data_IF_142128891946
#
_entry.id   IF_142128891946
#
_cell.length_a   1.000
_cell.length_b   1.000
_cell.length_c   1.000
_cell.angle_alpha   90.00
_cell.angle_beta   90.00
_cell.angle_gamma   90.00
#
_symmetry.space_group_name_H-M   'P 1'
#
loop_
_entity.id
_entity.type
_entity.pdbx_description
1 polymer ?
#
# COMPACT_ATOMS: atom_id res chain seq x y z
N UNK A 1 -3.44 0.04 2.68
CA UNK A 1 -4.22 0.19 2.94
C UNK A 1 -4.97 1.62 2.86
N UNK A 2 -4.71 1.90 1.61
CA UNK A 2 -6.10 2.92 0.98
C UNK A 2 -7.36 1.80 0.64
N UNK A 3 -7.03 0.50 0.59
CA UNK A 3 -8.82 -0.09 0.25
C UNK A 3 -9.47 0.20 1.73
N UNK A 4 -9.11 0.73 2.61
CA UNK A 4 -10.29 -0.15 3.60
C UNK A 4 -10.28 1.36 4.57
N UNK A 5 -9.86 2.62 4.37
CA UNK A 5 -9.94 3.79 5.19
C UNK A 5 -10.15 5.35 4.28
N UNK A 6 -11.13 5.17 3.19
CA UNK A 6 -11.62 5.58 2.59
C UNK A 6 -12.57 6.80 3.14
N UNK A 7 -12.52 8.24 2.79
CA UNK A 7 -13.34 9.47 3.21
C UNK A 7 -13.31 9.99 4.65
N UNK A 8 -13.18 11.28 4.37
CA UNK A 8 -12.73 12.16 5.48
C UNK A 8 -13.82 12.30 6.24
N UNK A 9 -14.44 11.85 7.64
CA UNK A 9 -15.42 11.30 8.47
C UNK A 9 -15.10 10.56 9.82
N UNK A 10 -16.32 10.79 10.90
CA UNK A 10 -15.93 10.54 12.10
C UNK A 10 -16.18 9.01 12.09
N UNK A 11 -16.59 7.72 11.21
CA UNK A 11 -16.69 6.70 10.75
C UNK A 11 -16.04 6.25 9.71
N UNK A 12 -15.79 4.95 9.75
CA UNK A 12 -15.09 4.25 8.72
C UNK A 12 -16.55 3.38 8.00
N UNK A 13 -16.69 3.69 7.58
CA UNK A 13 -18.29 2.90 7.08
C UNK A 13 -18.16 1.73 6.65
N UNK A 14 -16.92 1.59 6.05
CA UNK A 14 -16.98 -0.05 5.91
C UNK A 14 -16.91 -1.23 6.55
N UNK A 15 -16.58 -0.44 7.62
CA UNK A 15 -16.79 -1.93 9.24
C UNK A 15 -17.18 -1.05 9.68
N UNK A 16 -18.43 0.03 10.06
CA UNK A 16 -19.31 0.55 10.78
C UNK A 16 -18.84 0.80 12.32
N UNK A 17 -17.46 1.25 12.07
CA UNK A 17 -16.70 1.95 13.82
C UNK A 17 -16.97 3.23 13.57
N UNK A 18 -16.31 3.73 14.44
CA UNK A 18 -15.92 5.01 14.71
C UNK A 18 -14.57 5.01 14.20
N UNK A 19 -14.33 5.93 13.76
CA UNK A 19 -12.29 5.91 13.50
C UNK A 19 -11.41 6.37 14.58
N UNK A 20 -12.11 6.56 15.20
CA UNK A 20 -11.75 6.84 16.71
C UNK A 20 -11.36 5.15 17.48
N UNK A 21 -12.44 4.21 17.79
CA UNK A 21 -12.32 3.16 18.03
C UNK A 21 -11.86 1.97 16.86
N UNK A 22 -11.93 2.39 15.79
CA UNK A 22 -10.38 1.27 14.44
C UNK A 22 -8.84 2.29 14.98
N UNK A 23 -8.47 3.08 15.50
CA UNK A 23 -7.43 3.81 15.48
C UNK A 23 -7.11 3.27 17.13
N UNK A 24 -7.52 2.91 17.62
CA UNK A 24 -7.43 2.64 19.05
C UNK A 24 -7.17 0.81 19.33
N UNK A 25 -8.00 0.38 18.20
CA UNK A 25 -7.89 -0.69 17.98
C UNK A 25 -6.45 -1.42 17.20
N UNK A 26 -6.16 -0.46 16.06
CA UNK A 26 -5.10 -0.75 15.11
C UNK A 26 -3.95 -0.37 16.07
N UNK A 27 -4.21 0.63 17.18
CA UNK A 27 -2.68 0.96 18.22
C UNK A 27 -2.55 -0.23 19.12
N UNK A 28 -4.03 -0.84 19.58
CA UNK A 28 -3.83 -2.18 20.55
C UNK A 28 -2.95 -3.16 19.81
N UNK A 29 -3.43 -3.72 18.50
CA UNK A 29 -2.42 -4.47 18.18
C UNK A 29 -0.92 -4.46 17.23
N UNK A 30 -0.92 -2.97 17.29
CA UNK A 30 0.56 -2.95 16.71
C UNK A 30 1.35 -3.29 18.37
N UNK A 31 1.13 -2.40 19.20
CA UNK A 31 1.63 -2.48 20.67
C UNK A 31 1.58 -4.11 21.38
N UNK A 32 0.72 -5.06 20.67
CA UNK A 32 1.20 -6.75 21.04
C UNK A 32 2.05 -7.12 20.22
N UNK A 33 2.64 -6.52 19.19
CA UNK A 33 3.86 -6.94 18.49
C UNK A 33 3.03 -7.52 17.49
N UNK A 34 1.66 -7.74 16.92
CA UNK A 34 0.75 -8.45 15.85
C UNK A 34 0.79 -7.90 14.50
N UNK A 35 0.59 -8.57 13.43
CA UNK A 35 0.43 -7.71 12.63
C UNK A 35 -0.21 -6.78 11.81
N UNK A 36 -0.40 -5.43 11.46
CA UNK A 36 -1.52 -4.61 11.71
C UNK A 36 -2.40 -5.01 11.13
N UNK A 37 -2.83 -5.81 9.92
CA UNK A 37 -3.87 -6.58 9.85
C UNK A 37 -4.92 -7.33 10.51
N UNK A 38 -4.37 -7.29 11.65
CA UNK A 38 -5.36 -8.02 12.69
C UNK A 38 -6.28 -7.02 13.36
N UNK A 39 -6.15 -6.17 12.80
CA UNK A 39 -7.00 -4.76 13.85
C UNK A 39 -8.30 -5.16 12.73
N UNK A 40 -8.51 -5.40 11.33
CA UNK A 40 -9.86 -5.70 10.38
C UNK A 40 -10.43 -7.28 11.20
N UNK A 41 -9.85 -7.95 11.62
CA UNK A 41 -10.63 -9.09 12.13
C UNK A 41 -11.37 -8.64 13.65
N UNK A 42 -10.46 -7.70 14.24
CA UNK A 42 -11.14 -7.79 15.75
C UNK A 42 -12.29 -6.65 15.51
N UNK A 43 -12.64 -5.75 14.61
CA UNK A 43 -13.59 -4.56 14.18
C UNK A 43 -14.89 -5.12 13.14
N UNK A 44 -14.47 -6.01 12.51
CA UNK A 44 -15.17 -6.83 11.40
C UNK A 44 -14.89 -8.76 11.30
N UNK A 45 -15.07 -9.60 11.97
CA UNK A 45 -14.72 -10.80 11.86
C UNK A 45 -15.43 -11.15 10.68
N UNK A 46 -14.43 -11.92 9.40
CA UNK A 46 -14.86 -12.42 8.08
C UNK A 46 -14.80 -11.39 6.96
N UNK A 47 -14.58 -10.23 7.34
CA UNK A 47 -14.62 -9.47 6.00
C UNK A 47 -14.26 -10.06 4.88
N UNK A 48 -14.61 -9.93 4.00
CA UNK A 48 -14.58 -10.49 2.54
C UNK A 48 -13.46 -9.37 1.78
N UNK A 49 -12.17 -8.81 1.74
CA UNK A 49 -11.83 -7.92 1.18
C UNK A 49 -11.51 -7.71 -0.36
N UNK A 50 -11.90 -8.93 -1.36
CA UNK A 50 -11.91 -9.18 -2.47
C UNK A 50 -13.33 -8.31 -2.89
N UNK A 51 -14.54 -8.58 -1.82
CA UNK A 51 -15.98 -8.11 -2.12
C UNK A 51 -16.13 -6.57 -1.80
N UNK A 52 -15.05 -5.99 -0.75
CA UNK A 52 -15.09 -4.57 -0.77
C UNK A 52 -14.35 -3.90 -1.81
N UNK A 53 -13.23 -4.42 -2.43
CA UNK A 53 -12.57 -4.14 -3.45
C UNK A 53 -13.45 -3.98 -4.09
N UNK A 54 -14.39 -5.23 -4.60
CA UNK A 54 -15.07 -5.24 -6.60
C UNK A 54 -15.91 -3.87 -5.94
N UNK A 55 -16.94 -3.95 -4.91
CA UNK A 55 -17.81 -2.74 -4.17
C UNK A 55 -17.10 -1.54 -4.93
N UNK A 56 -15.79 -1.31 -4.27
CA UNK A 56 -15.29 0.16 -4.59
C UNK A 56 -14.86 0.86 -5.70
N UNK A 57 -14.61 -0.82 -7.21
CA UNK A 57 -13.95 -0.37 -7.63
C UNK A 57 -15.55 -0.05 -9.02
N UNK A 58 -16.38 -0.93 -8.36
CA UNK A 58 -17.67 -0.34 -9.35
C UNK A 58 -18.06 1.40 -8.96
N UNK A 59 -18.05 1.78 -7.84
CA UNK A 59 -17.68 3.05 -8.25
C UNK A 59 -16.95 4.00 -8.59
N UNK A 60 -16.03 3.62 -9.48
CA UNK A 60 -14.92 4.00 -9.69
C UNK A 60 -13.91 4.34 -9.48
N UNK A 61 -13.65 4.05 -7.71
CA UNK A 61 -13.06 4.36 -6.74
C UNK A 61 -11.39 3.29 -7.16
N UNK A 62 -11.02 3.31 -8.57
CA UNK A 62 -10.18 1.87 -8.24
C UNK A 62 -8.50 2.25 -7.83
N UNK A 63 -7.98 1.76 -7.54
CA UNK A 63 -6.56 1.75 -7.15
C UNK A 63 -5.30 2.29 -8.33
N UNK A 64 -5.26 3.37 -7.78
CA UNK A 64 -4.37 3.99 -8.99
C UNK A 64 -3.39 4.69 -8.22
N UNK A 65 -2.15 4.86 -9.27
CA UNK A 65 -0.99 6.04 -8.56
C UNK A 65 -0.52 6.71 -9.73
N UNK A 66 -0.61 7.88 -9.53
CA UNK A 66 -0.44 8.85 -10.85
C UNK A 66 0.73 9.87 -10.33
N UNK A 67 0.56 10.52 -11.50
CA UNK A 67 1.95 11.63 -11.30
C UNK A 67 1.78 12.56 -10.04
N UNK A 68 0.25 12.70 -9.68
CA UNK A 68 0.32 13.48 -8.62
C UNK A 68 0.86 12.76 -7.26
N UNK A 69 0.61 11.49 -7.31
CA UNK A 69 1.08 10.46 -6.15
C UNK A 69 2.76 10.80 -5.82
N UNK A 70 3.56 11.29 -6.92
CA UNK A 70 4.95 11.27 -6.97
C UNK A 70 5.86 12.89 -6.63
N UNK A 71 6.54 12.67 -5.52
CA UNK A 71 7.22 14.37 -5.87
C UNK A 71 8.09 14.62 -6.83
N UNK A 72 8.07 15.92 -6.72
CA UNK A 72 7.81 16.77 -8.58
C UNK A 72 9.28 16.06 -8.30
N UNK A 73 10.84 15.49 -7.74
CA UNK A 73 11.97 15.71 -7.53
C UNK A 73 12.06 13.75 -7.94
N UNK A 74 10.95 13.10 -7.48
CA UNK A 74 11.21 11.58 -8.05
C UNK A 74 11.84 11.29 -9.39
N UNK A 75 11.61 11.19 -9.95
CA UNK A 75 11.89 11.24 -11.92
C UNK A 75 13.33 11.75 -11.98
N UNK A 76 13.61 12.66 -11.82
CA UNK A 76 14.64 13.89 -12.02
C UNK A 76 15.62 13.25 -11.41
N UNK A 77 15.31 12.54 -9.93
CA UNK A 77 16.52 12.40 -9.01
C UNK A 77 17.14 11.08 -9.29
N UNK A 78 15.74 10.21 -9.75
CA UNK A 78 16.63 8.61 -10.15
C UNK A 78 16.85 8.84 -11.42
N UNK A 79 16.62 9.25 -12.64
CA UNK A 79 17.29 9.64 -14.16
C UNK A 79 18.85 10.09 -13.36
N UNK A 80 19.33 10.65 -12.71
CA UNK A 80 20.45 11.24 -12.45
C UNK A 80 21.28 10.16 -11.61
N UNK A 81 20.53 9.23 -10.95
CA UNK A 81 21.32 8.06 -10.29
C UNK A 81 21.75 6.85 -11.31
N UNK A 82 20.97 6.49 -12.31
CA UNK A 82 21.07 6.02 -13.03
C UNK A 82 21.94 6.33 -14.11
N UNK A 83 21.94 7.58 -14.63
CA UNK A 83 23.17 8.53 -15.64
C UNK A 83 24.75 8.31 -15.01
N UNK A 84 24.25 8.87 -13.87
CA UNK A 84 25.36 8.01 -12.83
C UNK A 84 25.92 6.88 -12.67
N UNK A 85 25.40 5.79 -13.20
CA UNK A 85 25.58 4.34 -13.53
C UNK A 85 25.29 3.42 -12.08
N UNK A 86 24.39 4.25 -10.80
CA UNK A 86 24.20 3.68 -9.90
C UNK A 86 22.43 2.87 -10.42
N UNK A 87 22.77 1.73 -10.00
CA UNK A 87 21.69 0.70 -10.09
C UNK A 87 20.49 0.90 -8.95
N UNK A 88 18.79 1.42 -9.61
CA UNK A 88 17.96 2.05 -8.78
C UNK A 88 16.74 0.58 -9.21
N UNK A 89 16.67 0.70 -7.61
CA UNK A 89 15.59 -1.04 -7.49
C UNK A 89 14.17 0.31 -6.41
N UNK A 90 12.92 -0.86 -6.85
CA UNK A 90 11.78 0.46 -6.17
C UNK A 90 10.97 -0.77 -5.22
N UNK A 91 11.03 -1.07 -3.82
CA UNK A 91 10.33 -2.11 -3.50
C UNK A 91 9.58 -1.62 -2.30
N UNK A 92 8.30 -2.28 -1.96
CA UNK A 92 7.35 -2.02 -0.44
C UNK A 92 6.50 -2.75 -0.75
N UNK A 93 5.79 -2.86 0.39
CA UNK A 93 4.62 -3.63 1.17
C UNK A 93 3.07 -2.75 0.32
N UNK A 94 3.02 -3.20 -1.03
CA UNK A 94 2.36 -2.51 -2.04
C UNK A 94 1.34 -3.77 -3.01
N UNK A 95 0.01 -3.63 -3.48
CA UNK A 95 -0.09 -4.66 -4.40
C UNK A 95 0.45 -4.32 -5.80
N UNK A 96 -0.33 -5.46 -6.43
CA UNK A 96 0.82 -5.71 -7.88
C UNK A 96 0.94 -4.40 -8.60
N UNK A 97 -0.56 -3.72 -8.46
CA UNK A 97 -0.66 -3.01 -9.33
C UNK A 97 -0.19 -1.69 -9.21
N UNK A 98 0.91 -1.75 -7.99
CA UNK A 98 2.19 -0.37 -8.03
C UNK A 98 3.11 -0.40 -8.92
N UNK A 99 3.43 -2.33 -8.83
CA UNK A 99 4.46 -1.92 -9.62
C UNK A 99 4.40 -1.76 -11.39
N UNK A 100 2.75 -2.12 -11.68
CA UNK A 100 2.65 -1.76 -13.03
C UNK A 100 2.21 -0.19 -13.50
N UNK A 101 1.70 0.36 -12.38
CA UNK A 101 1.57 1.92 -12.21
C UNK A 101 2.89 3.01 -12.32
N UNK A 102 3.81 2.57 -11.88
CA UNK A 102 5.30 2.73 -11.58
C UNK A 102 5.70 3.01 -12.90
N UNK A 103 5.73 1.60 -13.81
CA UNK A 103 6.33 1.28 -15.05
C UNK A 103 5.92 2.06 -16.16
N UNK A 104 4.15 2.25 -16.28
CA UNK A 104 3.75 3.08 -16.78
C UNK A 104 3.64 4.31 -16.67
N UNK A 105 4.56 4.86 -15.81
CA UNK A 105 4.63 6.12 -15.62
C UNK A 105 5.98 6.48 -15.74
N UNK A 106 6.51 5.99 -15.99
CA UNK A 106 7.83 5.36 -17.29
C UNK A 106 8.96 6.29 -15.73
N UNK A 107 8.63 5.68 -14.23
CA UNK A 107 9.87 5.96 -13.30
C UNK A 107 10.60 5.16 -13.80
N UNK A 108 12.56 5.87 -13.57
CA UNK A 108 13.29 5.52 -13.58
C UNK A 108 13.96 4.13 -12.63
N UNK A 109 14.11 3.10 -12.72
CA UNK A 109 14.37 1.88 -11.62
C UNK A 109 14.56 0.64 -12.62
N UNK A 110 15.71 -0.20 -12.37
CA UNK A 110 16.16 -1.24 -12.78
C UNK A 110 15.44 -2.46 -12.34
N UNK A 111 14.95 -2.49 -10.72
CA UNK A 111 14.15 -3.20 -10.49
C UNK A 111 12.74 -2.33 -9.76
N UNK A 112 11.35 -2.76 -10.21
CA UNK A 112 10.24 -3.02 -9.39
C UNK A 112 9.60 -3.87 -8.94
N UNK A 113 9.66 -4.18 -7.83
CA UNK A 113 9.15 -5.25 -7.26
C UNK A 113 7.65 -4.94 -6.00
N UNK A 114 6.93 -5.54 -5.49
CA UNK A 114 5.92 -5.45 -4.34
C UNK A 114 6.03 -7.00 -3.41
N UNK A 115 5.60 -6.48 -2.18
CA UNK A 115 5.71 -7.78 -1.59
C UNK A 115 4.77 -9.12 -2.03
N UNK A 116 3.65 -8.24 -2.71
CA UNK A 116 3.08 -9.19 -3.46
C UNK A 116 3.80 -10.26 -4.07
N UNK A 117 4.53 -9.39 -5.55
CA UNK A 117 5.12 -10.57 -6.14
C UNK A 117 6.42 -11.14 -5.67
N UNK A 118 7.05 -10.80 -4.43
CA UNK A 118 7.99 -11.06 -4.20
C UNK A 118 7.84 -12.43 -2.64
N UNK A 119 6.61 -12.56 -2.19
CA UNK A 119 5.89 -13.06 -1.58
C UNK A 119 6.74 -13.02 0.11
N UNK A 120 7.44 -12.14 0.06
CA UNK A 120 7.98 -11.58 1.67
C UNK A 120 7.52 -10.26 1.39
N UNK A 121 7.32 -9.59 2.59
CA UNK A 121 6.69 -8.04 3.34
C UNK A 121 7.73 -8.13 4.56
N UNK A 122 8.21 -6.58 4.39
CA UNK A 122 8.91 -5.84 5.53
C UNK A 122 8.15 -5.97 6.91
N UNK A 123 8.83 -6.52 7.70
CA UNK A 123 9.98 -6.20 8.18
C UNK A 123 10.93 -7.24 8.06
N UNK A 124 10.79 -8.52 7.59
CA UNK A 124 11.20 -9.81 7.23
C UNK A 124 12.55 -9.12 6.39
N UNK A 125 14.16 -9.82 6.75
CA UNK A 125 14.98 -9.58 6.48
C UNK A 125 15.24 -10.25 4.97
N UNK A 126 14.34 -11.51 4.42
CA UNK A 126 14.68 -11.48 3.38
C UNK A 126 14.21 -10.89 2.48
N UNK A 127 13.28 -9.38 2.25
CA UNK A 127 12.70 -8.33 1.79
C UNK A 127 13.84 -7.28 1.18
N UNK A 128 14.86 -7.93 1.89
CA UNK A 128 16.16 -7.06 1.74
C UNK A 128 17.37 -7.46 1.29
N UNK A 129 17.06 -8.61 1.05
CA UNK A 129 18.20 -9.92 0.18
C UNK A 129 17.52 -10.73 -1.28
N UNK A 130 17.11 -9.56 -1.97
CA UNK A 130 16.11 -10.50 -3.13
C UNK A 130 16.95 -10.86 -4.05
#
# INVERSE_FOLDING_TARGET
MKLAIGASGPTISAFRVSRLAFHASLRAVIECGEHHRRVFDLVRPGVDFAALRRERESTGNVFAVTTEDLYADVVPCLKRLREAGTPVGIAGNHPVETEHALRALGVPADIVASSVSWGVEKPDTRFSSP
#
